data_IF_633516853745
#
_entry.id   IF_633516853745
#
_cell.length_a   1.000
_cell.length_b   1.000
_cell.length_c   1.000
_cell.angle_alpha   90.00
_cell.angle_beta   90.00
_cell.angle_gamma   90.00
#
_symmetry.space_group_name_H-M   'P 1'
#
loop_
_entity.id
_entity.type
_entity.pdbx_description
1 polymer ?
#
# COMPACT_ATOMS: atom_id res chain seq x y z
N UNK A 1 -19.47 5.54 21.39
CA UNK A 1 -20.41 6.13 20.62
C UNK A 1 -21.48 5.10 19.25
N UNK A 2 -20.30 4.75 18.34
CA UNK A 2 -21.04 3.99 17.29
C UNK A 2 -21.52 2.77 17.68
N UNK A 3 -20.90 1.83 18.89
CA UNK A 3 -21.99 1.08 19.27
C UNK A 3 -22.96 0.56 20.53
N UNK A 4 -23.46 2.19 20.50
CA UNK A 4 -24.79 2.28 21.31
C UNK A 4 -25.73 2.92 19.68
N UNK A 5 -25.35 3.44 18.85
CA UNK A 5 -25.89 3.95 17.65
C UNK A 5 -26.83 2.39 16.84
N UNK A 6 -25.67 1.58 17.11
CA UNK A 6 -25.61 0.50 16.82
C UNK A 6 -26.67 -0.55 17.14
N UNK A 7 -27.05 0.12 18.73
CA UNK A 7 -28.31 -1.14 19.36
C UNK A 7 -29.07 -0.18 19.35
N UNK A 8 -29.16 1.18 19.32
CA UNK A 8 -30.62 2.06 18.95
C UNK A 8 -31.06 1.65 17.84
N UNK A 9 -30.25 1.39 16.94
CA UNK A 9 -31.32 1.06 15.26
C UNK A 9 -31.75 -0.24 15.29
N UNK A 10 -30.76 -1.07 15.77
CA UNK A 10 -31.63 -2.60 16.36
C UNK A 10 -33.01 -3.02 16.88
N UNK A 11 -33.50 -2.08 17.30
CA UNK A 11 -34.92 -2.26 18.10
C UNK A 11 -35.74 -1.42 17.16
N UNK A 12 -35.80 -0.53 15.75
CA UNK A 12 -36.71 0.20 15.62
C UNK A 12 -36.89 -0.44 13.96
N UNK A 13 -38.25 -0.69 13.34
CA UNK A 13 -38.80 -1.49 12.23
C UNK A 13 -38.33 -0.86 10.88
N UNK A 14 -37.50 0.77 11.09
CA UNK A 14 -36.87 1.69 10.10
C UNK A 14 -36.01 0.95 9.62
N UNK A 15 -36.31 0.65 8.25
CA UNK A 15 -35.49 0.20 6.79
C UNK A 15 -34.09 1.32 7.10
N UNK A 16 -33.98 2.43 7.24
CA UNK A 16 -32.90 3.78 7.02
C UNK A 16 -32.70 3.09 8.23
N UNK A 17 -32.43 3.39 9.34
CA UNK A 17 -32.15 3.53 10.90
C UNK A 17 -31.27 1.81 11.06
N UNK A 18 -32.38 0.62 10.73
CA UNK A 18 -31.22 -0.79 10.72
C UNK A 18 -30.24 -0.71 9.40
N UNK A 19 -30.08 0.28 8.60
CA UNK A 19 -28.84 0.19 7.37
C UNK A 19 -28.07 0.97 8.04
N UNK A 20 -28.35 2.28 8.73
CA UNK A 20 -27.11 3.17 9.67
C UNK A 20 -26.63 2.37 10.88
N UNK A 21 -27.58 1.60 11.44
CA UNK A 21 -26.91 0.44 12.57
C UNK A 21 -26.19 -0.17 11.90
N UNK A 22 -26.41 -0.63 10.62
CA UNK A 22 -25.62 -2.18 10.08
C UNK A 22 -24.18 -1.77 9.75
N UNK A 23 -24.19 -0.27 9.42
CA UNK A 23 -23.17 0.43 8.93
C UNK A 23 -21.90 0.72 10.18
N UNK A 24 -22.90 1.17 10.86
CA UNK A 24 -22.02 1.88 11.84
C UNK A 24 -21.61 0.94 13.00
N UNK A 25 -22.48 -0.79 12.92
CA UNK A 25 -21.40 -1.78 13.62
C UNK A 25 -20.22 -2.62 12.78
N UNK A 26 -20.27 -2.45 11.85
CA UNK A 26 -19.11 -2.83 10.87
C UNK A 26 -18.20 -2.22 10.64
N UNK A 27 -17.99 -0.19 10.95
CA UNK A 27 -16.96 0.49 10.98
C UNK A 27 -16.43 -0.13 12.81
N UNK A 28 -17.34 -0.05 13.84
CA UNK A 28 -17.06 -0.08 15.09
C UNK A 28 -16.36 -1.88 15.15
N UNK A 29 -16.45 -2.79 14.31
CA UNK A 29 -15.93 -4.30 14.02
C UNK A 29 -14.36 -3.56 13.39
N UNK A 30 -14.53 -2.93 12.48
CA UNK A 30 -13.32 -2.62 11.61
C UNK A 30 -12.11 -2.19 12.15
N UNK A 31 -12.60 -0.76 13.18
CA UNK A 31 -11.72 -0.33 14.24
C UNK A 31 -11.39 -0.99 15.51
N UNK A 32 -12.01 -2.18 15.85
CA UNK A 32 -11.30 -2.93 16.34
C UNK A 32 -10.37 -3.85 15.59
N UNK A 33 -10.24 -4.47 15.00
CA UNK A 33 -9.24 -5.11 14.21
C UNK A 33 -8.55 -4.00 13.66
N UNK A 34 -8.07 -2.88 13.43
CA UNK A 34 -7.55 -2.17 13.35
C UNK A 34 -6.40 -1.36 14.17
N UNK A 35 -7.37 -1.95 15.12
CA UNK A 35 -6.53 -1.03 16.70
C UNK A 35 -5.19 -1.53 16.98
N UNK A 36 -5.17 -2.89 16.68
CA UNK A 36 -3.81 -3.13 16.97
C UNK A 36 -2.39 -2.84 16.01
N UNK A 37 -2.77 -2.49 14.93
CA UNK A 37 -1.85 -1.82 13.82
C UNK A 37 -1.46 -0.62 14.00
N UNK A 38 -2.61 0.62 14.63
CA UNK A 38 -2.74 1.80 14.86
C UNK A 38 -1.65 2.23 15.95
N UNK A 39 -0.65 1.35 16.33
CA UNK A 39 -0.37 1.61 17.46
C UNK A 39 1.21 0.84 17.76
N UNK A 40 1.56 0.54 16.40
CA UNK A 40 2.90 -0.16 16.37
C UNK A 40 4.16 1.12 15.96
N UNK A 41 4.26 1.47 17.10
CA UNK A 41 5.93 2.66 17.43
C UNK A 41 7.01 2.12 16.82
N UNK A 42 7.22 1.30 15.63
CA UNK A 42 8.21 0.89 15.15
C UNK A 42 8.68 -0.39 15.52
N UNK A 43 8.17 -1.21 15.66
CA UNK A 43 7.93 -2.60 15.96
C UNK A 43 8.58 -3.74 14.99
N UNK A 44 7.72 -2.77 13.75
CA UNK A 44 8.25 -3.58 12.45
C UNK A 44 6.74 -4.53 11.83
N UNK A 45 5.43 -4.37 13.21
CA UNK A 45 4.10 -5.41 12.61
C UNK A 45 4.59 -6.72 12.66
N UNK A 46 5.52 -7.18 13.81
CA UNK A 46 5.95 -8.58 13.82
C UNK A 46 6.76 -9.48 12.17
N UNK A 47 7.37 -8.21 11.15
CA UNK A 47 7.55 -8.79 10.11
C UNK A 47 8.83 -10.00 10.21
N UNK A 48 8.78 -10.94 9.45
CA UNK A 48 10.16 -11.64 10.07
C UNK A 48 10.69 -11.24 8.63
N UNK A 49 11.22 -10.28 8.19
CA UNK A 49 12.20 -9.84 7.24
C UNK A 49 12.45 -8.64 7.67
N UNK A 50 13.09 -8.04 7.32
CA UNK A 50 13.86 -6.26 7.47
C UNK A 50 13.66 -5.96 6.31
N UNK A 51 13.11 -4.37 6.48
CA UNK A 51 12.65 -3.00 5.79
C UNK A 51 13.81 -2.38 6.23
N UNK A 52 13.77 -1.87 4.51
CA UNK A 52 14.63 -0.44 4.59
C UNK A 52 14.35 0.20 5.84
N UNK A 53 15.44 0.84 6.80
CA UNK A 53 15.59 1.29 7.36
C UNK A 53 15.64 2.81 7.08
N UNK A 54 14.63 4.04 7.76
CA UNK A 54 14.48 5.94 7.39
C UNK A 54 13.55 6.19 8.38
N UNK A 55 13.38 7.63 7.82
CA UNK A 55 12.52 8.07 8.20
C UNK A 55 10.93 8.19 7.13
N UNK A 56 11.45 7.61 6.06
CA UNK A 56 10.14 7.37 5.52
C UNK A 56 9.50 5.80 5.72
N UNK A 57 7.78 6.61 5.46
CA UNK A 57 7.04 5.75 5.99
C UNK A 57 6.49 4.71 5.22
N UNK A 58 7.20 4.64 3.82
CA UNK A 58 6.97 3.70 3.02
C UNK A 58 7.28 2.39 2.82
N UNK A 59 8.17 2.11 3.66
CA UNK A 59 8.77 0.51 4.16
C UNK A 59 7.94 0.02 5.01
N UNK A 60 7.65 1.19 5.74
CA UNK A 60 6.99 0.32 7.50
C UNK A 60 5.21 0.56 7.14
N UNK A 61 4.84 1.50 6.36
CA UNK A 61 3.48 1.17 5.39
C UNK A 61 3.43 -0.89 4.78
N UNK A 62 4.46 -0.87 3.96
CA UNK A 62 4.45 -2.00 3.00
C UNK A 62 4.52 -3.48 4.38
N UNK A 63 5.15 -3.36 5.29
CA UNK A 63 5.26 -3.90 6.37
C UNK A 63 3.88 -4.23 7.16
N UNK A 64 3.17 -2.95 7.93
CA UNK A 64 1.82 -3.05 7.78
C UNK A 64 0.80 -3.64 7.08
N UNK A 65 0.80 -3.24 6.10
CA UNK A 65 0.50 -4.21 5.18
C UNK A 65 0.38 -5.73 5.50
N UNK A 66 1.28 -6.14 5.40
CA UNK A 66 1.84 -8.03 5.07
C UNK A 66 0.81 -8.18 6.37
N UNK A 67 1.19 -7.32 7.73
CA UNK A 67 0.52 -7.82 9.08
C UNK A 67 -0.99 -8.15 8.61
N UNK A 68 -1.30 -7.23 8.43
CA UNK A 68 -2.69 -6.58 8.11
C UNK A 68 -3.87 -8.03 7.22
N UNK A 69 -2.65 -8.44 5.96
CA UNK A 69 -3.17 -9.49 5.61
C UNK A 69 -3.06 -10.53 5.72
N UNK A 70 -1.94 -11.02 6.69
CA UNK A 70 -1.62 -12.16 7.73
C UNK A 70 -2.32 -12.22 8.52
N UNK A 71 -3.12 -11.39 8.90
CA UNK A 71 -4.49 -11.13 10.21
C UNK A 71 -5.48 -11.29 9.28
N UNK A 72 -5.40 -12.06 7.93
CA UNK A 72 -7.02 -11.85 7.25
C UNK A 72 -7.89 -10.51 7.89
N UNK A 73 -7.56 -9.74 7.66
CA UNK A 73 -8.24 -8.50 7.26
C UNK A 73 -8.83 -8.67 5.81
N UNK A 74 -9.87 -7.92 5.83
CA UNK A 74 -10.71 -8.14 4.15
C UNK A 74 -9.94 -6.86 3.63
N UNK A 75 -9.11 -6.64 3.41
CA UNK A 75 -8.45 -6.01 2.36
C UNK A 75 -9.01 -6.86 0.67
N UNK A 76 -9.05 -5.89 0.09
CA UNK A 76 -9.07 -6.33 -1.61
C UNK A 76 -8.38 -5.83 -2.54
N UNK A 77 -8.25 -4.47 -2.24
CA UNK A 77 -7.23 -3.04 -2.93
C UNK A 77 -6.52 -2.37 -1.72
N UNK A 78 -5.32 -2.16 -1.85
CA UNK A 78 -4.73 -1.10 -1.67
C UNK A 78 -4.14 -0.14 -2.54
N UNK A 79 -3.51 1.33 -2.25
CA UNK A 79 -3.22 1.89 -2.82
C UNK A 79 -2.10 2.71 -1.99
N UNK A 80 -0.78 2.55 -2.62
CA UNK A 80 0.32 3.50 -1.56
C UNK A 80 0.88 3.95 -2.71
N UNK A 81 1.52 5.40 -1.74
CA UNK A 81 2.44 5.92 -2.73
C UNK A 81 3.56 5.71 -2.58
N UNK A 82 4.48 5.32 -3.62
CA UNK A 82 5.71 5.39 -3.54
C UNK A 82 7.12 6.62 -3.20
N UNK A 83 7.68 5.99 -2.43
CA UNK A 83 8.45 7.20 -1.72
C UNK A 83 9.59 8.31 -2.71
N UNK A 84 9.76 9.22 -2.86
CA UNK A 84 10.55 9.91 -3.77
C UNK A 84 9.51 10.91 -4.66
N UNK A 85 10.46 11.96 -5.21
CA UNK A 85 9.55 12.55 -6.31
C UNK A 85 10.16 11.93 -7.59
N UNK A 86 8.95 11.79 -8.22
CA UNK A 86 8.89 11.13 -9.70
C UNK A 86 8.17 12.44 -10.78
N UNK A 87 7.98 13.65 -10.33
CA UNK A 87 7.84 14.35 -11.23
C UNK A 87 8.97 15.44 -11.76
N UNK A 88 10.12 14.55 -12.14
CA UNK A 88 11.19 15.52 -11.90
C UNK A 88 11.50 16.31 -13.55
N UNK A 89 11.37 17.60 -13.67
CA UNK A 89 11.93 18.52 -14.82
C UNK A 89 12.91 18.98 -14.72
N UNK A 90 13.73 18.83 -13.70
CA UNK A 90 15.11 18.88 -13.61
C UNK A 90 16.12 18.15 -12.70
N UNK A 91 17.22 17.87 -12.95
CA UNK A 91 18.36 17.53 -12.05
C UNK A 91 17.76 15.39 -11.43
N UNK A 92 17.04 15.49 -12.75
CA UNK A 92 16.25 14.13 -12.60
C UNK A 92 17.20 12.74 -11.99
N UNK A 93 18.05 12.69 -12.58
CA UNK A 93 19.48 11.32 -12.48
C UNK A 93 19.24 10.85 -10.94
N UNK A 94 19.42 11.97 -10.10
CA UNK A 94 19.83 11.78 -8.79
C UNK A 94 18.47 10.83 -7.93
N UNK A 95 17.58 12.10 -8.04
CA UNK A 95 16.92 12.44 -7.55
C UNK A 95 15.76 11.02 -7.78
N UNK A 96 16.10 10.46 -9.13
CA UNK A 96 15.22 9.35 -9.10
C UNK A 96 16.00 7.88 -8.88
N UNK A 97 17.02 8.09 -9.01
CA UNK A 97 17.77 7.02 -8.90
C UNK A 97 17.92 6.45 -6.83
N UNK A 98 17.69 7.23 -6.24
CA UNK A 98 17.26 7.24 -4.71
C UNK A 98 15.90 6.71 -4.43
N UNK A 99 15.18 7.47 -5.22
CA UNK A 99 13.40 6.96 -5.04
C UNK A 99 13.41 5.57 -5.39
N UNK A 100 13.68 4.96 -6.31
CA UNK A 100 13.76 3.80 -7.35
C UNK A 100 14.70 2.84 -6.28
N UNK A 101 15.54 3.58 -5.80
CA UNK A 101 16.35 2.06 -4.76
C UNK A 101 15.47 1.75 -3.60
N UNK A 102 15.05 2.82 -2.80
CA UNK A 102 14.66 2.62 -1.82
C UNK A 102 12.76 2.29 -2.30
N UNK A 103 12.02 2.17 -3.36
CA UNK A 103 11.11 1.60 -3.22
C UNK A 103 11.29 0.22 -3.99
N UNK A 104 12.43 0.14 -4.72
CA UNK A 104 12.57 -1.51 -5.10
C UNK A 104 13.16 -2.67 -4.08
N UNK A 105 13.46 -2.07 -3.03
CA UNK A 105 13.98 -2.43 -2.01
C UNK A 105 13.06 -3.05 -0.96
N UNK A 106 12.11 -1.97 -1.10
CA UNK A 106 11.13 -1.97 0.12
C UNK A 106 9.75 -3.12 -0.73
N UNK A 107 9.30 -3.21 -2.16
CA UNK A 107 9.01 -3.88 -2.77
C UNK A 107 9.32 -5.34 -2.36
N UNK A 108 10.36 -5.44 -2.64
CA UNK A 108 11.53 -6.59 -2.35
C UNK A 108 11.28 -7.33 -0.90
N UNK A 109 11.53 -6.58 0.06
CA UNK A 109 11.48 -6.89 1.39
C UNK A 109 10.08 -7.27 1.66
N UNK A 110 8.77 -6.17 1.16
CA UNK A 110 7.02 -6.96 1.15
C UNK A 110 7.33 -8.30 0.48
N UNK A 111 7.86 -8.75 -0.59
CA UNK A 111 7.13 -9.87 -1.11
C UNK A 111 7.81 -10.93 -0.73
N UNK A 112 8.98 -10.99 0.55
CA UNK A 112 9.92 -11.65 0.98
C UNK A 112 8.98 -11.87 2.15
N UNK A 113 8.15 -10.72 2.73
CA UNK A 113 7.72 -10.66 3.79
C UNK A 113 6.02 -11.76 3.60
N UNK A 114 5.59 -11.53 2.37
CA UNK A 114 4.60 -12.31 2.21
C UNK A 114 4.45 -13.83 1.86
N UNK A 115 5.62 -13.99 1.31
CA UNK A 115 6.31 -15.13 1.29
C UNK A 115 6.24 -16.23 2.76
N UNK A 116 7.27 -15.44 3.34
CA UNK A 116 7.75 -15.87 5.05
C UNK A 116 6.51 -16.09 6.00
N UNK A 117 5.46 -15.45 5.37
CA UNK A 117 3.99 -15.69 5.76
C UNK A 117 3.04 -16.53 5.51
N UNK A 118 3.39 -17.06 4.25
CA UNK A 118 2.94 -17.99 3.59
C UNK A 118 1.45 -17.62 2.89
N UNK A 119 1.60 -16.07 2.32
CA UNK A 119 0.35 -15.84 2.03
C UNK A 119 0.74 -14.91 0.28
N UNK A 120 2.23 -15.41 0.33
CA UNK A 120 2.56 -14.39 -1.59
C UNK A 120 1.46 -14.87 -2.68
N UNK A 121 0.85 -15.96 -2.47
CA UNK A 121 -0.27 -16.69 -3.74
C UNK A 121 -1.45 -15.71 -3.55
N UNK A 122 -1.52 -14.81 -2.47
CA UNK A 122 -2.78 -14.19 -2.62
C UNK A 122 -2.95 -12.35 -3.05
N UNK A 123 -1.74 -12.29 -2.98
CA UNK A 123 -1.45 -10.78 -3.35
C UNK A 123 -0.73 -10.87 -4.84
N UNK A 124 -0.99 -9.76 -5.38
CA UNK A 124 -0.40 -9.31 -6.87
C UNK A 124 -0.56 -7.93 -6.51
N UNK A 125 0.87 -7.40 -6.66
CA UNK A 125 1.22 -5.77 -6.17
C UNK A 125 1.46 -5.25 -8.24
N UNK A 126 1.13 -3.98 -8.08
CA UNK A 126 1.22 -3.44 -9.84
C UNK A 126 1.67 -1.91 -9.29
N UNK A 127 2.54 -1.75 -9.66
CA UNK A 127 3.67 -0.86 -9.58
C UNK A 127 3.34 0.35 -11.11
N UNK A 128 3.12 1.05 -10.97
CA UNK A 128 2.38 1.97 -12.03
C UNK A 128 2.47 3.80 -11.93
N UNK A 129 2.97 4.52 -12.74
CA UNK A 129 2.84 6.01 -12.88
C UNK A 129 1.65 6.72 -13.64
N UNK A 130 0.85 7.67 -13.15
CA UNK A 130 -0.28 8.25 -13.57
C UNK A 130 0.41 8.81 -14.57
N UNK A 131 1.77 9.28 -15.43
CA UNK A 131 1.94 9.66 -16.79
C UNK A 131 3.40 8.90 -17.77
N UNK A 132 3.27 9.36 -18.53
CA UNK A 132 4.71 8.70 -18.92
C UNK A 132 5.57 9.72 -19.10
N UNK A 133 7.19 9.66 -19.58
CA UNK A 133 7.75 10.63 -20.20
C UNK A 133 8.33 10.66 -21.69
N UNK A 134 8.81 11.81 -21.73
CA UNK A 134 8.85 11.76 -23.20
C UNK A 134 10.89 10.60 -23.05
N UNK A 135 11.51 10.23 -23.95
CA UNK A 135 12.70 8.97 -24.28
C UNK A 135 13.72 10.73 -23.82
N UNK A 136 13.52 11.19 -24.01
CA UNK A 136 14.76 12.58 -24.62
C UNK A 136 14.75 13.42 -23.20
N UNK A 137 16.07 13.64 -22.98
CA UNK A 137 16.35 15.04 -21.89
C UNK A 137 15.74 15.66 -22.07
N UNK A 138 15.57 16.86 -21.42
CA UNK A 138 15.35 18.48 -21.14
C UNK A 138 16.32 19.31 -21.23
N UNK A 139 16.31 20.27 -21.86
CA UNK A 139 17.55 21.30 -21.30
C UNK A 139 17.92 21.77 -19.98
N UNK A 140 17.18 20.88 -19.03
CA UNK A 140 17.22 20.98 -17.04
C UNK A 140 18.39 19.53 -16.33
N UNK A 141 18.75 18.94 -17.08
CA UNK A 141 18.52 17.32 -16.63
C UNK A 141 17.48 16.84 -16.33
N UNK A 142 16.29 16.72 -16.88
CA UNK A 142 14.98 16.07 -16.51
C UNK A 142 14.49 15.47 -17.96
N UNK A 143 13.35 14.82 -17.93
CA UNK A 143 12.46 14.64 -18.51
C UNK A 143 11.12 15.34 -18.61
N UNK A 144 10.67 15.67 -19.68
CA UNK A 144 8.87 16.33 -19.80
C UNK A 144 7.86 14.98 -19.99
N UNK A 145 6.27 15.33 -19.40
CA UNK A 145 5.55 14.62 -19.91
C UNK A 145 5.35 13.57 -21.44
N UNK A 146 5.24 12.59 -21.60
CA UNK A 146 4.88 12.02 -22.67
C UNK A 146 4.28 10.79 -22.59
N UNK A 147 4.89 9.81 -23.72
CA UNK A 147 3.89 8.56 -23.76
C UNK A 147 4.43 7.58 -23.22
N UNK A 148 6.27 7.38 -22.88
CA UNK A 148 6.61 6.43 -22.30
C UNK A 148 6.53 6.54 -21.21
N UNK A 149 6.32 5.15 -20.78
CA UNK A 149 6.14 4.83 -19.24
C UNK A 149 6.22 2.87 -18.95
N UNK A 150 6.10 2.67 -17.71
CA UNK A 150 6.71 1.44 -17.32
C UNK A 150 6.14 1.24 -16.28
N UNK A 151 5.00 -0.22 -16.06
CA UNK A 151 4.42 -1.10 -15.22
C UNK A 151 5.50 -2.24 -14.76
N UNK A 152 4.98 -2.30 -13.69
CA UNK A 152 5.55 -3.74 -13.01
C UNK A 152 4.40 -4.64 -12.35
N UNK A 153 4.04 -5.67 -12.60
CA UNK A 153 3.37 -6.57 -12.09
C UNK A 153 4.09 -7.72 -10.80
N UNK A 154 4.09 -7.30 -9.58
CA UNK A 154 5.17 -8.55 -8.98
C UNK A 154 3.77 -9.21 -8.49
N UNK A 155 4.23 -11.06 -8.08
CA UNK A 155 3.37 -11.89 -7.39
C UNK A 155 3.87 -13.00 -7.85
N UNK A 156 3.86 -14.25 -6.98
CA UNK A 156 4.36 -15.68 -7.22
C UNK A 156 2.97 -16.03 -8.10
N UNK A 157 2.10 -15.37 -9.06
CA UNK A 157 1.27 -16.07 -10.03
C UNK A 157 1.97 -15.71 -11.26
N UNK A 158 2.40 -14.21 -11.09
CA UNK A 158 3.00 -13.75 -12.75
C UNK A 158 4.26 -14.55 -13.28
N UNK A 159 3.42 -14.96 -14.82
CA UNK A 159 4.94 -14.98 -15.55
C UNK A 159 5.64 -13.93 -15.73
N UNK A 160 6.80 -14.17 -15.05
CA UNK A 160 7.85 -13.12 -15.21
C UNK A 160 8.27 -12.96 -17.12
N UNK A 161 7.96 -11.98 -17.53
CA UNK A 161 7.85 -11.58 -19.20
C UNK A 161 8.06 -10.05 -19.28
N UNK A 162 8.53 -9.73 -20.46
CA UNK A 162 8.65 -8.16 -20.48
C UNK A 162 7.31 -8.27 -21.84
N UNK A 163 6.78 -7.05 -22.11
CA UNK A 163 5.68 -7.11 -22.62
C UNK A 163 5.90 -6.13 -23.71
#
# INVERSE_FOLDING_TARGET
MLGTLARLGARRKDPILNQAAKAAAQSDRLRRQLAPFAADNGHGYGSPVAYPAGDDGFPRQLAGLAAMLAANLPLRCVAITAPGEYDTHSQQPQALAEGLDLTARSLLAFQRDLEARGIADRVLTLVWSEFGRRAEENGSDGTDHGAAGSAFLIGTRVRGQMI
#
